data_IF_581711944764
#
_entry.id   IF_581711944764
#
_cell.length_a   1.000
_cell.length_b   1.000
_cell.length_c   1.000
_cell.angle_alpha   90.00
_cell.angle_beta   90.00
_cell.angle_gamma   90.00
#
_symmetry.space_group_name_H-M   'P 1'
#
loop_
_entity.id
_entity.type
_entity.pdbx_description
1 polymer ?
#
# COMPACT_ATOMS: atom_id res chain seq x y z
N UNK A 1 -4.32 -47.21 -10.00
CA UNK A 1 -5.69 -46.65 -9.76
C UNK A 1 -6.05 -45.91 -11.26
N UNK A 2 -6.68 -46.31 -12.24
CA UNK A 2 -6.68 -45.18 -13.45
C UNK A 2 -7.91 -44.19 -13.37
N UNK A 3 -7.49 -42.88 -12.45
CA UNK A 3 -8.49 -41.91 -12.65
C UNK A 3 -7.71 -41.03 -13.72
N UNK A 4 -7.06 -41.15 -14.42
CA UNK A 4 -6.44 -40.01 -15.10
C UNK A 4 -7.12 -40.05 -17.09
N UNK A 5 -8.38 -40.63 -17.53
CA UNK A 5 -8.43 -40.64 -18.68
C UNK A 5 -10.14 -40.02 -19.18
N UNK A 6 -10.67 -39.42 -17.77
CA UNK A 6 -11.94 -38.57 -17.96
C UNK A 6 -11.38 -36.89 -18.16
N UNK A 7 -11.46 -36.43 -18.97
CA UNK A 7 -11.16 -35.09 -19.27
C UNK A 7 -12.25 -34.28 -18.15
N UNK A 8 -13.85 -34.72 -17.94
CA UNK A 8 -14.59 -34.30 -17.31
C UNK A 8 -13.95 -34.42 -15.52
N UNK A 9 -13.39 -35.55 -15.13
CA UNK A 9 -12.84 -35.79 -13.46
C UNK A 9 -11.78 -34.99 -13.80
N UNK A 10 -10.40 -34.50 -14.94
CA UNK A 10 -9.91 -33.91 -14.32
C UNK A 10 -10.24 -32.38 -14.38
N UNK A 11 -11.26 -32.13 -14.79
CA UNK A 11 -11.44 -30.67 -14.95
C UNK A 11 -12.00 -30.63 -13.15
N UNK A 12 -12.82 -31.09 -12.72
CA UNK A 12 -13.35 -30.89 -11.24
C UNK A 12 -12.42 -31.19 -10.48
N UNK A 13 -11.03 -31.92 -10.53
CA UNK A 13 -9.79 -32.03 -9.30
C UNK A 13 -9.60 -30.65 -9.74
N UNK A 14 -9.38 -30.27 -11.04
CA UNK A 14 -8.59 -29.07 -10.93
C UNK A 14 -9.60 -27.87 -10.33
N UNK A 15 -10.61 -27.65 -10.26
CA UNK A 15 -11.53 -27.03 -9.74
C UNK A 15 -11.51 -27.11 -8.34
N UNK A 16 -11.38 -28.05 -7.94
CA UNK A 16 -11.36 -28.42 -6.74
C UNK A 16 -10.34 -27.93 -6.02
N UNK A 17 -9.19 -28.55 -6.64
CA UNK A 17 -7.15 -27.60 -5.78
C UNK A 17 -7.50 -25.85 -5.94
N UNK A 18 -8.38 -25.40 -7.01
CA UNK A 18 -8.44 -24.08 -7.28
C UNK A 18 -9.48 -23.40 -5.90
N UNK A 19 -10.41 -23.79 -5.54
CA UNK A 19 -11.03 -23.87 -4.76
C UNK A 19 -10.45 -23.94 -3.00
N UNK A 20 -9.92 -24.97 -2.98
CA UNK A 20 -9.13 -24.81 -1.64
C UNK A 20 -8.28 -24.24 -1.67
N UNK A 21 -7.15 -24.00 -2.58
CA UNK A 21 -6.02 -22.80 -2.88
C UNK A 21 -6.71 -21.67 -2.39
N UNK A 22 -7.82 -21.24 -3.04
CA UNK A 22 -8.77 -19.57 -2.56
C UNK A 22 -9.19 -19.74 -1.48
N UNK A 23 -9.86 -20.69 -0.27
CA UNK A 23 -9.89 -20.58 0.85
C UNK A 23 -8.80 -20.82 1.48
N UNK A 24 -7.71 -21.69 1.14
CA UNK A 24 -7.24 -21.97 1.76
C UNK A 24 -5.94 -20.56 2.07
N UNK A 25 -5.86 -19.98 1.45
CA UNK A 25 -5.21 -18.43 1.08
C UNK A 25 -6.16 -17.11 1.84
N UNK A 26 -7.45 -17.74 1.31
CA UNK A 26 -8.41 -16.59 2.36
C UNK A 26 -8.24 -16.72 3.95
N UNK A 27 -8.02 -18.16 4.33
CA UNK A 27 -7.83 -17.83 5.80
C UNK A 27 -6.39 -18.27 6.50
N UNK A 28 -5.46 -18.04 5.65
CA UNK A 28 -4.28 -17.74 5.78
C UNK A 28 -4.05 -16.10 5.84
N UNK A 29 -4.35 -15.77 4.98
CA UNK A 29 -4.30 -13.91 5.05
C UNK A 29 -5.41 -13.32 6.34
N UNK A 30 -6.41 -13.74 6.42
CA UNK A 30 -7.84 -13.84 6.92
C UNK A 30 -7.04 -13.53 8.16
N UNK A 31 -6.66 -14.88 8.89
CA UNK A 31 -6.67 -15.06 10.08
C UNK A 31 -5.36 -15.28 10.81
N UNK A 32 -4.28 -15.90 10.06
CA UNK A 32 -2.81 -16.43 9.94
C UNK A 32 -1.61 -15.68 10.09
N UNK A 33 -1.57 -14.25 8.99
CA UNK A 33 -1.14 -13.67 8.81
C UNK A 33 -1.63 -12.44 9.61
N UNK A 34 -2.69 -11.99 9.92
CA UNK A 34 -2.71 -10.64 11.21
C UNK A 34 -1.39 -11.40 12.19
N UNK A 35 -1.52 -12.08 12.88
CA UNK A 35 -1.21 -12.83 14.11
C UNK A 35 0.44 -12.77 13.86
N UNK A 36 0.60 -13.11 12.34
CA UNK A 36 2.50 -12.87 12.21
C UNK A 36 2.84 -11.69 11.79
N UNK A 37 2.59 -10.62 11.48
CA UNK A 37 2.93 -9.13 11.20
C UNK A 37 3.66 -9.05 12.28
N UNK A 38 3.71 -8.88 13.81
CA UNK A 38 4.29 -8.65 15.00
C UNK A 38 5.95 -9.29 14.48
N UNK A 39 5.62 -10.39 14.50
CA UNK A 39 6.79 -10.98 14.42
C UNK A 39 7.74 -10.87 13.11
N UNK A 40 7.08 -10.77 11.67
CA UNK A 40 7.38 -10.08 10.72
C UNK A 40 8.16 -9.17 10.52
N UNK A 41 7.58 -7.80 11.57
CA UNK A 41 8.20 -6.55 11.87
C UNK A 41 9.36 -6.48 12.46
N UNK A 42 9.23 -7.43 13.77
CA UNK A 42 10.31 -7.85 14.74
C UNK A 42 11.73 -8.62 14.13
N UNK A 43 11.28 -9.19 12.61
CA UNK A 43 12.09 -10.03 12.03
C UNK A 43 13.02 -8.60 11.21
N UNK A 44 12.01 -7.57 10.33
CA UNK A 44 12.80 -6.81 9.55
C UNK A 44 13.60 -5.50 10.77
N UNK A 45 13.03 -5.36 11.81
CA UNK A 45 13.79 -4.37 12.63
C UNK A 45 14.78 -5.41 13.42
N UNK A 46 15.00 -6.54 13.62
CA UNK A 46 16.24 -7.51 13.91
C UNK A 46 17.42 -6.78 13.17
N UNK A 47 16.85 -6.75 11.63
CA UNK A 47 18.03 -6.55 10.74
C UNK A 47 18.97 -5.70 10.33
N UNK A 48 17.89 -4.45 10.77
CA UNK A 48 18.13 -3.00 10.64
C UNK A 48 19.13 -2.96 11.85
N UNK A 49 18.65 -3.36 13.23
CA UNK A 49 19.17 -2.86 14.26
C UNK A 49 20.48 -3.55 14.49
N UNK A 50 20.96 -4.96 14.05
CA UNK A 50 21.91 -5.42 13.42
C UNK A 50 23.02 -4.40 13.37
N UNK A 51 23.37 -3.64 12.60
CA UNK A 51 24.87 -2.91 12.54
C UNK A 51 24.84 -2.33 13.80
N UNK A 52 24.06 -1.46 14.67
CA UNK A 52 24.65 -1.08 15.52
C UNK A 52 24.61 -1.23 17.20
N UNK A 53 23.90 -2.47 17.07
CA UNK A 53 23.98 -3.63 17.96
C UNK A 53 25.92 -4.40 17.69
N UNK A 54 26.09 -4.62 16.56
CA UNK A 54 27.40 -5.08 16.55
C UNK A 54 28.59 -4.13 16.47
N UNK A 55 27.83 -2.71 16.56
CA UNK A 55 29.14 -1.80 16.99
C UNK A 55 29.20 -1.93 18.07
N UNK A 56 28.55 -1.51 18.96
CA UNK A 56 28.38 -1.46 20.50
C UNK A 56 28.88 -2.81 21.31
N UNK A 57 28.72 -3.91 20.27
CA UNK A 57 29.59 -5.31 20.81
C UNK A 57 30.89 -4.89 21.12
N UNK A 58 31.08 -4.21 19.51
CA UNK A 58 32.98 -4.35 19.51
C UNK A 58 33.56 -2.97 20.30
N UNK A 59 32.53 -2.17 21.21
CA UNK A 59 33.40 -1.65 21.62
C UNK A 59 32.82 -1.53 23.10
N UNK A 60 32.80 -3.46 23.46
CA UNK A 60 33.13 -4.02 24.82
C UNK A 60 31.68 -3.89 25.36
N UNK A 61 30.75 -3.38 24.86
CA UNK A 61 29.43 -3.61 25.53
C UNK A 61 28.79 -5.11 25.32
N UNK A 62 27.96 -5.60 26.47
CA UNK A 62 27.34 -7.09 26.42
C UNK A 62 26.46 -6.94 25.30
N UNK A 63 25.94 -7.87 24.40
CA UNK A 63 25.27 -7.79 23.43
C UNK A 63 23.68 -7.73 23.67
N UNK A 64 23.30 -8.37 25.18
CA UNK A 64 22.14 -8.19 25.91
C UNK A 64 21.41 -6.97 25.95
N UNK A 65 22.75 -5.96 26.48
CA UNK A 65 22.64 -4.68 27.01
C UNK A 65 22.67 -3.74 25.89
N UNK A 66 23.46 -4.05 24.53
CA UNK A 66 23.23 -3.83 23.37
C UNK A 66 22.14 -3.70 22.39
N UNK A 67 21.64 -4.76 22.46
CA UNK A 67 20.16 -5.02 21.93
C UNK A 67 19.26 -4.42 22.33
N UNK A 68 19.14 -4.47 24.20
CA UNK A 68 18.13 -3.90 24.70
C UNK A 68 17.89 -1.91 24.39
N UNK A 69 19.19 -1.68 24.75
CA UNK A 69 19.41 0.42 24.68
C UNK A 69 19.19 -0.02 22.65
N UNK A 70 19.49 -0.78 21.95
CA UNK A 70 19.02 -0.39 20.40
C UNK A 70 17.82 -0.69 19.97
N UNK A 71 17.28 -1.94 20.59
CA UNK A 71 15.44 -2.01 20.47
C UNK A 71 14.81 -0.85 21.05
N UNK A 72 15.06 -0.31 22.38
CA UNK A 72 14.22 0.61 22.60
C UNK A 72 14.42 1.95 22.11
N UNK A 73 15.31 2.44 22.10
CA UNK A 73 15.97 3.50 21.25
C UNK A 73 15.19 3.69 19.52
N UNK A 74 14.91 2.71 18.95
CA UNK A 74 14.59 2.34 17.73
C UNK A 74 13.00 2.25 17.78
N UNK A 75 12.58 1.57 18.79
CA UNK A 75 11.06 1.56 18.85
C UNK A 75 10.22 2.75 19.15
N UNK A 76 11.03 3.75 19.76
CA UNK A 76 11.00 4.72 20.74
C UNK A 76 11.07 5.85 19.52
N UNK A 77 11.75 5.87 18.43
CA UNK A 77 11.63 6.75 17.62
C UNK A 77 10.56 6.50 16.57
N UNK A 78 10.85 5.21 15.91
CA UNK A 78 9.82 5.28 15.17
C UNK A 78 7.93 4.78 15.44
N UNK A 79 8.13 4.34 16.87
CA UNK A 79 6.82 5.21 17.33
C UNK A 79 6.36 6.09 17.94
N UNK A 80 7.87 7.52 17.87
CA UNK A 80 7.29 8.87 17.71
C UNK A 80 6.66 9.56 16.51
N UNK A 81 7.65 9.28 15.12
CA UNK A 81 7.24 9.65 14.20
C UNK A 81 5.78 8.68 13.23
N UNK A 82 5.39 7.55 14.11
CA UNK A 82 3.91 7.41 13.60
C UNK A 82 2.85 8.02 14.63
N UNK A 83 3.08 7.91 15.64
CA UNK A 83 2.41 8.88 16.73
C UNK A 83 2.29 10.62 16.24
N UNK A 84 3.04 11.40 15.83
CA UNK A 84 3.03 12.11 15.21
C UNK A 84 2.53 12.63 13.70
N UNK A 85 2.78 11.69 12.92
CA UNK A 85 2.04 11.39 11.54
C UNK A 85 0.28 11.22 11.94
N UNK A 86 -0.01 10.03 12.90
CA UNK A 86 -1.32 10.31 13.30
C UNK A 86 -1.95 11.30 13.39
N UNK A 87 -1.27 11.76 14.45
CA UNK A 87 -1.79 13.10 15.55
C UNK A 87 -2.23 14.21 14.29
N UNK A 88 -1.48 14.29 13.59
CA UNK A 88 -2.07 15.61 12.42
C UNK A 88 -2.49 14.93 11.31
N UNK A 89 -2.40 13.54 11.16
CA UNK A 89 -3.71 13.19 10.20
C UNK A 89 -5.42 13.68 10.69
N UNK A 90 -5.33 12.93 12.59
CA UNK A 90 -6.21 12.97 13.42
C UNK A 90 -6.67 14.40 14.14
N UNK A 91 -5.87 15.74 13.47
CA UNK A 91 -6.20 17.01 14.16
C UNK A 91 -7.10 17.73 12.30
N UNK A 92 -6.30 17.30 11.16
CA UNK A 92 -6.59 17.99 10.28
C UNK A 92 -7.73 17.15 9.64
N UNK A 93 -7.73 15.65 10.10
CA UNK A 93 -9.24 14.86 9.66
C UNK A 93 -10.36 15.58 10.65
N UNK A 94 -10.21 15.85 12.08
CA UNK A 94 -11.32 16.49 12.67
C UNK A 94 -12.11 17.58 12.28
N UNK A 95 -10.78 18.59 11.33
CA UNK A 95 -11.08 19.86 11.41
C UNK A 95 -12.25 19.47 9.72
N UNK A 96 -11.64 18.53 8.72
CA UNK A 96 -12.03 18.80 7.41
C UNK A 96 -13.67 17.98 8.07
N UNK A 97 -13.77 17.00 8.88
CA UNK A 97 -14.96 16.31 9.01
C UNK A 97 -16.17 17.52 9.74
N UNK A 98 -15.39 18.85 10.02
CA UNK A 98 -16.52 19.60 10.70
C UNK A 98 -16.43 20.61 9.82
N UNK A 99 -16.11 20.82 8.78
CA UNK A 99 -16.39 21.63 7.27
C UNK A 99 -17.16 20.69 6.97
N UNK A 100 -17.23 19.44 6.65
CA UNK A 100 -18.49 18.60 5.96
C UNK A 100 -19.62 19.05 5.46
N UNK A 101 -20.00 19.67 6.79
CA UNK A 101 -21.79 20.18 6.74
C UNK A 101 -21.67 20.76 5.95
N UNK A 102 -21.27 21.94 5.74
CA UNK A 102 -21.14 23.55 5.18
C UNK A 102 -20.38 22.87 3.74
N UNK A 103 -19.70 22.56 3.37
CA UNK A 103 -19.98 21.72 1.93
C UNK A 103 -20.33 21.23 1.52
N UNK A 104 -21.22 20.18 2.54
CA UNK A 104 -22.30 19.39 1.42
C UNK A 104 -23.45 20.14 1.26
N UNK A 105 -23.74 21.18 2.20
CA UNK A 105 -24.94 21.88 2.14
C UNK A 105 -24.27 23.09 0.61
N UNK A 106 -23.65 23.48 0.54
CA UNK A 106 -23.00 24.35 -0.58
C UNK A 106 -22.91 23.63 -1.73
N UNK A 107 -22.75 21.97 -1.50
CA UNK A 107 -22.97 21.08 -3.12
C UNK A 107 -24.13 21.61 -3.82
N UNK A 108 -25.40 20.91 -3.84
CA UNK A 108 -26.40 21.15 -4.75
C UNK A 108 -26.55 22.81 -5.66
N UNK A 109 -25.82 23.60 -4.81
CA UNK A 109 -25.60 24.93 -5.53
C UNK A 109 -24.30 25.15 -6.29
N UNK A 110 -23.19 24.73 -5.88
CA UNK A 110 -22.40 24.34 -6.93
C UNK A 110 -22.01 23.48 -8.17
N UNK A 111 -22.75 22.44 -7.91
CA UNK A 111 -23.29 21.45 -8.55
C UNK A 111 -24.23 22.20 -10.07
N UNK A 112 -25.63 22.77 -9.49
CA UNK A 112 -26.32 23.44 -10.28
C UNK A 112 -25.70 24.51 -11.24
N UNK A 113 -23.80 25.38 -10.69
CA UNK A 113 -23.85 26.29 -11.44
C UNK A 113 -22.85 25.53 -12.37
N UNK A 114 -22.11 24.17 -12.10
CA UNK A 114 -21.53 23.56 -12.77
C UNK A 114 -22.28 23.27 -14.09
N UNK A 115 -23.42 22.76 -13.89
CA UNK A 115 -24.27 22.21 -14.93
C UNK A 115 -24.79 22.99 -15.66
N UNK A 116 -25.06 24.51 -15.61
CA UNK A 116 -25.43 25.46 -16.26
C UNK A 116 -24.14 25.82 -17.44
N UNK A 117 -22.93 25.76 -16.32
CA UNK A 117 -21.63 26.32 -17.29
C UNK A 117 -21.44 25.16 -18.50
N UNK A 118 -21.27 24.08 -18.12
CA UNK A 118 -21.09 22.53 -18.58
C UNK A 118 -22.13 22.73 -19.90
N UNK A 119 -23.27 22.74 -19.85
CA UNK A 119 -24.39 22.82 -20.61
C UNK A 119 -24.40 23.79 -21.52
N UNK A 120 -23.75 25.07 -21.57
CA UNK A 120 -23.25 26.10 -22.18
C UNK A 120 -22.12 26.11 -23.06
N UNK A 121 -21.62 25.35 -22.08
CA UNK A 121 -20.29 24.75 -23.24
C UNK A 121 -20.10 23.63 -24.03
N UNK A 122 -21.15 22.97 -23.97
CA UNK A 122 -21.87 22.16 -25.06
C UNK A 122 -22.39 22.40 -26.02
N UNK A 123 -23.42 23.33 -25.84
CA UNK A 123 -24.60 24.03 -26.39
C UNK A 123 -22.50 25.03 -27.67
N UNK A 124 -21.96 25.51 -27.39
CA UNK A 124 -21.11 25.95 -27.75
C UNK A 124 -20.15 24.94 -29.02
N UNK A 125 -20.04 23.74 -29.04
CA UNK A 125 -19.75 22.59 -29.09
C UNK A 125 -20.55 21.98 -30.45
N UNK A 126 -19.90 22.04 -31.63
CA UNK A 126 -20.87 21.43 -32.47
C UNK A 126 -20.97 19.56 -32.69
N UNK A 127 -21.43 19.35 -30.73
CA UNK A 127 -21.15 17.68 -30.63
C UNK A 127 -21.82 16.93 -31.81
N UNK A 128 -23.14 17.75 -32.06
CA UNK A 128 -24.45 16.67 -33.04
C UNK A 128 -23.57 16.21 -33.82
N UNK A 129 -22.51 16.74 -34.64
CA UNK A 129 -21.80 15.86 -35.66
C UNK A 129 -20.93 14.81 -35.01
N UNK A 130 -20.85 14.42 -34.22
CA UNK A 130 -20.24 13.38 -33.55
C UNK A 130 -20.66 11.91 -32.87
N UNK A 131 -22.35 12.00 -32.80
CA UNK A 131 -23.04 10.73 -32.62
C UNK A 131 -23.08 10.92 -31.27
N UNK A 132 -22.54 11.90 -30.35
CA UNK A 132 -22.96 12.23 -28.57
C UNK A 132 -23.96 12.28 -28.24
N UNK A 133 -25.34 11.71 -28.06
CA UNK A 133 -26.40 12.65 -27.27
C UNK A 133 -26.02 12.37 -25.86
N UNK A 134 -25.50 13.05 -25.35
CA UNK A 134 -25.80 13.15 -23.74
C UNK A 134 -27.32 13.99 -23.78
N UNK A 135 -27.87 13.53 -23.28
CA UNK A 135 -29.68 14.44 -23.11
C UNK A 135 -29.17 14.48 -21.30
N UNK A 136 -29.20 15.57 -20.77
CA UNK A 136 -28.77 16.08 -19.06
C UNK A 136 -27.77 15.53 -18.44
N UNK A 137 -26.75 16.80 -18.36
CA UNK A 137 -25.56 16.12 -17.74
C UNK A 137 -25.91 15.67 -16.17
N UNK A 138 -27.63 16.77 -15.52
CA UNK A 138 -28.04 16.20 -14.40
C UNK A 138 -28.68 14.72 -14.69
N UNK A 139 -29.08 14.32 -15.61
CA UNK A 139 -29.24 12.80 -15.34
C UNK A 139 -28.28 12.07 -14.96
N UNK A 140 -27.42 12.21 -15.12
CA UNK A 140 -25.86 11.34 -14.95
C UNK A 140 -25.25 12.06 -13.32
N UNK A 141 -25.62 13.12 -13.26
CA UNK A 141 -24.92 13.41 -11.75
C UNK A 141 -26.20 12.51 -10.92
N UNK A 142 -27.82 12.80 -10.89
CA UNK A 142 -28.35 12.48 -10.37
C UNK A 142 -28.42 10.14 -10.35
N UNK A 143 -28.00 9.88 -11.37
CA UNK A 143 -27.44 8.59 -11.74
C UNK A 143 -26.36 8.07 -10.44
N UNK A 144 -25.63 8.95 -10.29
CA UNK A 144 -24.22 9.05 -9.49
C UNK A 144 -24.95 9.03 -7.92
N UNK A 145 -25.38 7.46 -6.60
CA UNK A 145 -25.29 7.87 -5.80
C UNK A 145 -24.00 8.23 -5.08
N UNK A 146 -24.25 9.31 -4.69
CA UNK A 146 -23.18 10.26 -4.03
C UNK A 146 -23.38 8.94 -2.49
N UNK A 147 -22.05 8.66 -2.19
CA UNK A 147 -22.26 7.92 -0.74
C UNK A 147 -22.78 8.76 0.33
N UNK A 148 -23.48 8.11 1.22
CA UNK A 148 -24.19 9.14 2.39
C UNK A 148 -22.74 9.25 3.17
N UNK A 149 -22.52 10.49 2.72
CA UNK A 149 -21.39 11.26 3.97
C UNK A 149 -22.07 11.70 5.36
N UNK A 150 -23.06 10.59 5.66
CA UNK A 150 -23.32 10.83 7.15
C UNK A 150 -21.67 10.86 8.03
N UNK A 151 -22.01 11.64 9.11
CA UNK A 151 -21.14 12.46 10.54
C UNK A 151 -20.65 10.59 10.81
N UNK A 152 -21.93 10.07 10.87
CA UNK A 152 -21.40 8.18 11.22
C UNK A 152 -20.05 7.32 10.28
N UNK A 153 -20.26 7.91 8.86
CA UNK A 153 -19.50 6.74 7.99
C UNK A 153 -17.94 7.36 7.91
N UNK A 154 -18.08 8.79 8.40
CA UNK A 154 -16.27 9.46 9.15
C UNK A 154 -16.26 8.87 10.44
N UNK A 155 -17.02 8.76 11.44
CA UNK A 155 -16.74 9.03 12.63
C UNK A 155 -16.21 7.24 13.24
N UNK A 156 -17.23 6.28 12.25
CA UNK A 156 -17.27 5.36 12.29
C UNK A 156 -15.46 4.18 12.12
N UNK A 157 -14.74 4.87 11.31
CA UNK A 157 -13.31 4.46 10.88
C UNK A 157 -12.55 5.30 12.20
N UNK A 158 -12.48 6.29 12.92
CA UNK A 158 -11.74 6.92 13.79
C UNK A 158 -12.29 6.28 15.13
N UNK A 159 -13.54 5.85 15.55
CA UNK A 159 -13.89 5.19 16.56
C UNK A 159 -13.04 3.77 16.25
N UNK A 160 -13.10 3.03 15.31
CA UNK A 160 -12.62 1.78 15.50
C UNK A 160 -11.10 1.71 15.41
N UNK A 161 -10.27 2.82 15.26
CA UNK A 161 -8.83 3.05 15.74
C UNK A 161 -8.73 3.72 17.31
N UNK A 162 -9.52 3.82 17.72
CA UNK A 162 -9.55 4.68 19.32
C UNK A 162 -9.68 2.80 19.83
N UNK A 163 -10.66 1.86 19.57
CA UNK A 163 -10.84 0.87 19.73
C UNK A 163 -9.65 -0.18 19.87
N UNK A 164 -9.29 -0.13 18.23
CA UNK A 164 -8.30 -0.84 18.11
C UNK A 164 -6.88 -0.98 19.41
N UNK A 165 -6.77 0.21 20.39
CA UNK A 165 -5.73 0.76 20.81
C UNK A 165 -4.91 -0.08 22.04
N UNK A 166 -6.20 -1.09 22.50
CA UNK A 166 -5.81 -2.16 23.38
C UNK A 166 -4.51 -3.39 22.29
N UNK A 167 -5.45 -3.50 21.20
CA UNK A 167 -4.27 -4.47 20.18
C UNK A 167 -2.83 -3.79 19.61
N UNK A 168 -2.98 -2.81 19.40
CA UNK A 168 -1.88 -1.91 19.02
C UNK A 168 -1.03 -1.91 20.26
N UNK A 169 -1.26 -1.81 21.54
CA UNK A 169 -0.40 -1.73 22.56
C UNK A 169 -0.10 -2.92 22.51
N UNK A 170 -0.43 -3.93 22.51
CA UNK A 170 -0.14 -5.73 22.64
C UNK A 170 0.71 -5.80 21.36
N UNK A 171 0.67 -5.44 20.32
CA UNK A 171 1.58 -5.90 19.11
C UNK A 171 3.00 -5.04 19.15
N UNK A 172 2.79 -3.60 19.79
CA UNK A 172 3.91 -3.37 20.11
C UNK A 172 4.72 -4.05 21.14
N UNK A 173 4.01 -4.17 21.92
CA UNK A 173 5.08 -5.09 23.19
C UNK A 173 5.54 -6.07 22.64
N UNK A 174 5.03 -6.97 22.08
CA UNK A 174 5.48 -8.45 21.24
C UNK A 174 6.32 -7.70 19.98
N UNK A 175 6.24 -7.16 19.30
CA UNK A 175 7.30 -6.56 18.36
C UNK A 175 8.89 -6.11 19.13
N UNK A 176 8.33 -5.67 19.97
CA UNK A 176 9.47 -5.06 21.21
C UNK A 176 10.38 -6.52 21.63
N UNK A 177 9.66 -7.37 22.92
CA UNK A 177 10.33 -8.69 22.86
C UNK A 177 10.63 -9.44 21.94
N UNK A 178 9.72 -9.56 20.94
CA UNK A 178 10.71 -10.24 20.16
C UNK A 178 11.76 -9.89 19.28
N UNK A 179 11.89 -8.34 18.78
CA UNK A 179 13.29 -7.55 18.39
C UNK A 179 14.37 -7.68 19.14
N UNK A 180 13.81 -8.08 20.58
CA UNK A 180 14.89 -7.52 21.64
C UNK A 180 15.55 -9.54 21.77
N UNK A 181 14.59 -10.28 21.56
CA UNK A 181 15.16 -12.20 22.11
C UNK A 181 15.83 -12.35 20.65
N UNK A 182 14.92 -11.87 19.33
CA UNK A 182 15.78 -11.92 17.95
C UNK A 182 17.16 -11.73 17.68
N UNK A 183 17.79 -10.78 18.67
CA UNK A 183 18.56 -9.65 18.38
C UNK A 183 19.65 -10.22 19.09
N UNK A 184 19.86 -10.46 20.53
CA UNK A 184 19.94 -10.79 21.67
C UNK A 184 20.56 -12.00 21.76
N UNK A 185 19.83 -12.85 21.15
CA UNK A 185 20.06 -14.76 21.05
C UNK A 185 20.51 -14.96 19.26
N UNK A 186 20.38 -13.77 18.69
CA UNK A 186 20.54 -14.36 16.99
C UNK A 186 21.66 -15.53 16.62
N UNK A 187 22.70 -15.76 17.30
CA UNK A 187 23.40 -16.68 17.09
C UNK A 187 23.09 -18.28 17.60
N UNK A 188 22.46 -17.94 18.52
CA UNK A 188 21.80 -19.17 19.27
C UNK A 188 20.89 -19.57 17.90
N UNK A 189 19.23 -18.71 18.37
CA UNK A 189 18.84 -19.19 17.12
C UNK A 189 19.00 -19.44 15.49
N UNK A 190 20.03 -19.13 15.10
CA UNK A 190 20.55 -19.42 13.71
C UNK A 190 20.93 -20.68 13.68
N UNK A 191 21.99 -20.83 15.21
CA UNK A 191 22.67 -22.13 15.17
C UNK A 191 21.66 -23.41 15.41
N UNK A 192 20.65 -23.03 16.51
CA UNK A 192 19.50 -23.72 16.56
C UNK A 192 18.85 -24.53 14.91
N UNK A 193 18.84 -23.62 14.41
CA UNK A 193 17.70 -23.54 13.23
C UNK A 193 18.48 -24.39 11.82
N UNK A 194 19.95 -24.12 12.14
CA UNK A 194 21.11 -24.69 11.01
C UNK A 194 20.85 -26.17 11.64
N UNK A 195 20.89 -26.60 12.72
CA UNK A 195 20.84 -27.94 13.28
C UNK A 195 19.82 -28.76 12.88
N UNK A 196 18.27 -28.37 12.98
CA UNK A 196 17.58 -28.84 12.85
C UNK A 196 17.06 -29.46 11.38
N UNK A 197 17.31 -28.42 10.71
CA UNK A 197 17.35 -28.59 8.81
C UNK A 197 18.41 -29.34 8.09
N UNK A 198 17.76 -30.37 6.99
CA UNK A 198 18.77 -31.09 6.28
C UNK A 198 19.26 -30.21 5.60
N UNK A 199 20.49 -30.34 4.94
CA UNK A 199 21.61 -29.50 4.22
C UNK A 199 20.86 -28.78 3.06
N UNK A 200 20.17 -29.59 2.26
CA UNK A 200 19.79 -29.26 1.44
C UNK A 200 18.23 -28.58 1.70
N UNK A 201 17.70 -28.15 2.44
CA UNK A 201 16.47 -27.39 3.33
C UNK A 201 16.94 -25.95 3.68
N UNK A 202 18.66 -26.25 4.39
CA UNK A 202 19.23 -25.26 4.62
C UNK A 202 20.02 -24.48 3.70
N UNK A 203 20.52 -25.02 2.42
CA UNK A 203 20.66 -24.33 1.36
C UNK A 203 19.68 -23.43 0.45
N UNK A 204 18.32 -23.70 0.27
CA UNK A 204 17.52 -23.31 -0.37
C UNK A 204 16.97 -22.43 0.64
N UNK A 205 16.92 -22.58 1.92
CA UNK A 205 16.18 -21.30 2.74
C UNK A 205 17.38 -20.30 2.46
N UNK A 206 18.52 -19.83 2.13
CA UNK A 206 19.92 -19.30 2.66
C UNK A 206 19.45 -18.66 1.01
N UNK A 207 19.21 -19.48 -0.53
CA UNK A 207 18.90 -18.51 -1.78
C UNK A 207 17.53 -17.75 -1.26
N UNK A 208 16.62 -18.62 -0.99
CA UNK A 208 15.23 -17.98 -0.51
C UNK A 208 15.69 -16.65 0.16
N UNK A 209 15.95 -16.08 1.14
CA UNK A 209 16.69 -15.56 1.93
C UNK A 209 17.37 -14.61 1.32
N UNK A 210 18.49 -14.79 0.54
CA UNK A 210 19.24 -13.85 0.06
C UNK A 210 17.83 -13.17 -1.22
N UNK A 211 17.52 -14.10 -2.03
CA UNK A 211 16.42 -13.45 -2.98
C UNK A 211 15.30 -12.78 -2.03
N UNK A 212 14.90 -12.71 -0.91
CA UNK A 212 13.91 -11.37 -0.22
C UNK A 212 14.54 -10.62 0.22
N UNK A 213 16.13 -10.87 0.39
CA UNK A 213 16.57 -9.23 0.96
C UNK A 213 17.10 -8.55 -0.58
N UNK A 214 17.68 -9.39 -1.38
CA UNK A 214 17.98 -8.57 -2.57
C UNK A 214 17.15 -7.60 -3.45
N UNK A 215 15.67 -8.61 -3.59
CA UNK A 215 14.96 -8.23 -4.30
C UNK A 215 13.69 -7.76 -3.76
N UNK A 216 13.05 -8.15 -2.84
CA UNK A 216 11.54 -7.91 -2.33
C UNK A 216 12.17 -6.38 -1.79
N UNK A 217 13.02 -6.67 -0.61
CA UNK A 217 13.81 -5.41 0.28
C UNK A 217 14.17 -4.55 -0.43
N UNK A 218 14.64 -4.26 -1.37
CA UNK A 218 14.97 -3.16 -2.09
C UNK A 218 14.02 -2.86 -3.20
N UNK A 219 12.86 -3.52 -3.21
CA UNK A 219 11.48 -2.98 -4.37
C UNK A 219 10.78 -2.32 -3.12
N UNK A 220 10.56 -2.69 -2.03
CA UNK A 220 10.05 -2.18 -1.02
C UNK A 220 10.39 -0.75 -0.35
N UNK A 221 12.12 -0.78 -0.40
CA UNK A 221 12.93 0.43 0.09
C UNK A 221 12.54 1.72 -1.48
N UNK A 222 12.75 1.24 -1.77
CA UNK A 222 12.59 2.30 -3.36
C UNK A 222 11.48 2.24 -3.43
N UNK A 223 10.47 1.71 -3.41
CA UNK A 223 8.62 2.09 -3.23
C UNK A 223 8.42 3.44 -2.29
N UNK A 224 9.03 3.02 -1.13
CA UNK A 224 9.20 3.74 0.06
C UNK A 224 9.49 5.17 0.08
N UNK A 225 10.79 5.09 -0.84
CA UNK A 225 11.28 6.32 -1.48
C UNK A 225 10.89 7.68 -2.55
N UNK A 226 9.67 6.41 -3.63
CA UNK A 226 9.45 7.41 -3.99
C UNK A 226 7.95 8.27 -3.26
N UNK A 227 7.31 7.15 -2.76
CA UNK A 227 5.92 7.36 -1.98
C UNK A 227 6.41 8.88 -0.91
N UNK A 228 7.67 8.71 -0.49
CA UNK A 228 8.22 9.99 0.32
C UNK A 228 8.05 11.41 -0.69
N UNK A 229 8.22 11.03 -1.90
CA UNK A 229 9.01 12.00 -2.57
C UNK A 229 7.44 13.07 -3.27
N UNK A 230 6.86 11.58 -3.81
CA UNK A 230 5.47 11.95 -3.90
C UNK A 230 4.84 13.29 -2.87
N UNK A 231 5.02 12.29 -1.45
CA UNK A 231 4.16 13.16 -0.22
C UNK A 231 4.95 14.56 -0.39
N UNK A 232 5.94 15.02 -0.25
CA UNK A 232 6.82 15.68 -0.20
C UNK A 232 6.58 16.79 -1.27
N UNK A 233 6.91 16.41 -2.81
CA UNK A 233 5.67 17.30 -3.61
C UNK A 233 4.73 18.06 -3.80
N UNK A 234 3.46 17.00 -3.37
CA UNK A 234 1.72 17.22 -3.41
C UNK A 234 2.12 18.86 -1.83
N UNK A 235 2.90 17.99 -0.34
CA UNK A 235 2.49 18.94 0.57
C UNK A 235 2.86 20.10 -0.09
N UNK A 236 3.87 20.11 -0.99
CA UNK A 236 4.93 21.76 -1.50
C UNK A 236 3.66 22.64 -2.01
N UNK A 237 3.78 22.49 -2.89
CA UNK A 237 2.63 22.13 -3.76
C UNK A 237 0.87 22.86 -2.83
N UNK A 238 0.34 21.86 -2.55
CA UNK A 238 -0.60 22.29 -1.98
C UNK A 238 -0.96 23.62 -0.90
N UNK A 239 0.52 23.36 -0.41
CA UNK A 239 0.95 24.55 0.63
C UNK A 239 1.00 25.98 -0.10
N UNK A 240 1.50 26.09 -1.11
CA UNK A 240 1.80 27.09 -1.97
C UNK A 240 0.37 27.46 -3.34
N UNK A 241 -0.39 26.40 -2.87
CA UNK A 241 -2.12 26.85 -3.07
C UNK A 241 -2.51 27.01 -2.20
N UNK A 242 -2.28 27.32 -0.54
CA UNK A 242 -3.03 27.57 0.15
C UNK A 242 -4.15 26.46 0.76
N UNK A 243 -4.10 25.31 -0.01
CA UNK A 243 -5.23 24.53 0.46
C UNK A 243 -5.34 24.06 1.74
N UNK A 244 -6.54 23.79 2.31
CA UNK A 244 -6.65 23.50 3.72
C UNK A 244 -6.39 22.03 3.65
N UNK A 245 -6.05 21.24 5.03
CA UNK A 245 -5.58 19.74 5.37
C UNK A 245 -4.52 19.40 4.43
N UNK A 246 -3.73 20.11 3.73
CA UNK A 246 -2.83 19.77 2.58
C UNK A 246 -1.66 19.03 3.28
N UNK A 247 -1.40 17.96 4.64
CA UNK A 247 -0.95 17.13 4.75
C UNK A 247 -1.64 15.94 4.87
N UNK A 248 -2.79 15.75 4.77
CA UNK A 248 -3.93 15.05 5.15
C UNK A 248 -3.88 14.61 3.86
N UNK A 249 -4.55 15.69 2.89
CA UNK A 249 -4.47 15.23 1.42
C UNK A 249 -3.57 14.70 0.56
N UNK A 250 -2.07 15.66 0.97
CA UNK A 250 -1.10 15.00 0.18
C UNK A 250 -1.16 13.43 0.95
N UNK A 251 -0.46 13.10 2.06
CA UNK A 251 -0.72 11.73 2.74
C UNK A 251 -1.59 10.52 1.56
N UNK A 252 -2.86 11.20 1.89
CA UNK A 252 -3.84 10.03 1.21
C UNK A 252 -3.85 9.80 -0.18
N UNK A 253 -3.06 10.98 -0.81
CA UNK A 253 -2.90 10.93 -2.54
C UNK A 253 -1.64 9.99 -2.21
N UNK A 254 -0.80 10.58 -1.85
CA UNK A 254 0.79 9.48 -2.03
C UNK A 254 0.42 8.12 -1.80
N UNK A 255 -0.45 7.46 -0.71
CA UNK A 255 -0.65 6.54 -0.46
C UNK A 255 -1.55 6.01 -1.73
N UNK A 256 -2.25 6.62 -2.42
CA UNK A 256 -2.80 6.26 -3.48
C UNK A 256 -2.23 6.03 -4.58
N UNK A 257 -1.25 6.79 -4.99
CA UNK A 257 -0.01 6.71 -5.71
C UNK A 257 1.17 5.64 -5.80
N UNK A 258 1.04 5.01 -4.15
CA UNK A 258 1.36 3.99 -4.84
C UNK A 258 0.95 2.90 -5.13
N UNK A 259 -0.60 2.38 -4.88
CA UNK A 259 -0.86 1.61 -5.99
C UNK A 259 -0.74 1.68 -7.53
N UNK A 260 -0.47 0.08 -7.55
CA UNK A 260 0.23 0.60 -9.72
C UNK A 260 -0.59 0.33 -10.68
N UNK A 261 -2.06 0.66 -9.89
CA UNK A 261 -2.77 1.51 -11.26
C UNK A 261 -3.43 2.63 -11.27
N UNK A 262 -3.42 3.37 -9.83
CA UNK A 262 -4.07 4.30 -9.71
C UNK A 262 -3.35 5.87 -9.88
N UNK A 263 -1.96 5.57 -9.66
CA UNK A 263 -1.27 6.96 -9.83
C UNK A 263 -1.95 8.45 -8.91
N UNK A 264 -0.70 9.44 -9.00
CA UNK A 264 -1.64 10.73 -8.60
C UNK A 264 -2.45 11.29 -9.60
N UNK A 265 -2.75 11.06 -10.52
CA UNK A 265 -3.27 11.66 -11.72
C UNK A 265 -5.04 11.20 -11.50
N UNK A 266 -5.30 9.94 -10.80
CA UNK A 266 -6.25 9.51 -10.67
C UNK A 266 -7.30 10.51 -9.26
N UNK A 267 -6.59 11.44 -9.19
CA UNK A 267 -7.21 12.48 -8.08
C UNK A 267 -7.17 14.09 -8.82
N UNK A 268 -5.65 14.24 -9.17
CA UNK A 268 -5.44 15.64 -9.53
C UNK A 268 -6.00 16.07 -10.85
N UNK A 269 -6.27 15.14 -11.90
CA UNK A 269 -6.81 15.73 -12.93
C UNK A 269 -8.27 15.28 -12.82
N UNK A 270 -9.30 14.77 -12.37
CA UNK A 270 -10.58 15.33 -11.99
C UNK A 270 -10.95 16.65 -11.09
N UNK A 271 -9.98 16.96 -10.13
CA UNK A 271 -9.66 18.01 -9.32
C UNK A 271 -9.86 19.03 -10.07
N UNK A 272 -8.35 18.85 -10.79
CA UNK A 272 -8.38 20.16 -11.85
C UNK A 272 -9.26 20.57 -12.51
N UNK A 273 -10.17 19.44 -13.48
CA UNK A 273 -11.48 19.80 -14.39
C UNK A 273 -13.02 20.49 -13.46
N UNK A 274 -12.80 19.76 -11.97
CA UNK A 274 -14.19 20.20 -11.04
C UNK A 274 -13.34 22.00 -10.92
N UNK A 275 -12.38 22.05 -10.44
CA UNK A 275 -11.57 23.86 -10.58
C UNK A 275 -11.45 24.44 -11.11
N UNK A 276 -11.54 23.78 -12.80
CA UNK A 276 -11.96 25.00 -13.67
C UNK A 276 -13.22 25.38 -14.45
N UNK A 277 -13.76 24.55 -13.90
CA UNK A 277 -15.76 24.54 -14.48
C UNK A 277 -15.61 25.44 -13.34
N UNK A 278 -15.72 25.43 -12.10
CA UNK A 278 -15.89 26.48 -11.19
C UNK A 278 -15.63 27.66 -11.14
N UNK A 279 -14.59 27.92 -11.92
CA UNK A 279 -14.05 29.43 -12.39
C UNK A 279 -13.13 29.63 -11.77
N UNK A 280 -11.97 28.76 -10.86
CA UNK A 280 -10.89 28.75 -9.83
C UNK A 280 -9.90 28.26 -10.53
N UNK A 281 -9.46 29.12 -11.89
CA UNK A 281 -8.48 28.72 -12.71
C UNK A 281 -7.04 28.71 -11.99
N UNK A 282 -6.86 29.28 -10.57
CA UNK A 282 -5.34 29.29 -9.96
C UNK A 282 -5.04 28.06 -9.81
N UNK A 283 -6.51 27.24 -8.61
CA UNK A 283 -6.03 25.53 -8.35
C UNK A 283 -6.41 24.92 -9.59
N UNK A 284 -7.31 25.16 -10.35
CA UNK A 284 -7.40 24.36 -11.61
C UNK A 284 -6.18 24.16 -12.69
N UNK A 285 -5.19 25.07 -12.81
CA UNK A 285 -3.69 25.71 -13.21
C UNK A 285 -2.99 24.54 -12.57
N UNK A 286 -2.59 24.99 -11.20
CA UNK A 286 -1.88 24.69 -9.89
C UNK A 286 -1.92 23.11 -9.91
N UNK A 287 -3.48 22.69 -9.76
CA UNK A 287 -2.92 20.59 -10.09
C UNK A 287 -2.54 20.58 -11.48
N UNK A 288 -2.95 20.88 -12.77
CA UNK A 288 -2.50 20.07 -13.74
C UNK A 288 -1.06 20.33 -13.50
N UNK A 289 -0.07 21.60 -13.33
CA UNK A 289 1.33 21.83 -12.81
C UNK A 289 1.65 20.86 -12.12
N UNK A 290 1.26 21.01 -10.93
CA UNK A 290 1.46 19.65 -9.61
C UNK A 290 1.53 18.28 -10.21
N UNK A 291 0.71 17.91 -11.41
CA UNK A 291 0.52 16.37 -11.86
C UNK A 291 1.81 16.38 -12.32
N UNK A 292 2.03 17.39 -13.60
CA UNK A 292 3.33 17.58 -14.10
C UNK A 292 4.46 17.56 -13.89
N UNK A 293 4.87 17.88 -12.62
CA UNK A 293 6.28 17.96 -11.96
C UNK A 293 5.90 16.54 -11.24
N UNK A 294 4.95 16.30 -10.40
CA UNK A 294 5.24 14.71 -10.20
C UNK A 294 5.38 13.68 -10.75
N UNK A 295 4.84 13.71 -12.52
CA UNK A 295 5.39 12.70 -13.16
C UNK A 295 6.30 12.53 -14.06
N UNK A 296 7.36 14.13 -14.50
CA UNK A 296 8.45 14.01 -14.35
C UNK A 296 9.27 13.37 -13.41
N UNK A 297 9.64 14.10 -11.67
CA UNK A 297 10.22 13.48 -11.33
C UNK A 297 9.87 12.25 -11.01
N UNK A 298 8.55 11.61 -11.27
CA UNK A 298 8.62 10.04 -11.33
C UNK A 298 9.33 9.02 -12.20
N UNK A 299 9.15 9.69 -13.33
CA UNK A 299 9.95 9.05 -14.51
C UNK A 299 11.43 8.97 -14.55
N UNK A 300 11.96 10.11 -14.17
CA UNK A 300 13.62 10.07 -13.83
C UNK A 300 14.03 9.79 -12.22
N UNK A 301 13.10 9.36 -11.46
CA UNK A 301 13.25 9.03 -10.81
C UNK A 301 13.13 7.41 -10.29
N UNK A 302 11.85 6.74 -10.57
CA UNK A 302 11.75 5.15 -11.08
C UNK A 302 12.92 4.49 -11.33
N UNK A 303 13.16 4.90 -12.68
CA UNK A 303 13.78 3.88 -13.13
C UNK A 303 15.34 4.02 -12.33
N UNK A 304 15.62 4.55 -11.90
CA UNK A 304 17.20 5.10 -11.19
C UNK A 304 17.22 4.23 -9.95
N UNK A 305 15.61 4.10 -9.56
CA UNK A 305 15.62 3.49 -7.99
C UNK A 305 15.23 2.25 -7.81
N UNK A 306 13.96 2.03 -8.83
CA UNK A 306 13.41 0.67 -8.97
C UNK A 306 14.54 -0.62 -9.66
N UNK A 307 15.31 -0.08 -10.91
CA UNK A 307 16.55 -0.86 -11.45
C UNK A 307 16.54 -2.10 -11.27
N UNK A 308 15.26 -2.97 -11.13
CA UNK A 308 14.88 -3.86 -11.39
C UNK A 308 13.41 -4.52 -12.04
N UNK A 309 13.03 -4.99 -13.20
CA UNK A 309 11.44 -5.10 -13.31
C UNK A 309 12.04 -6.48 -12.06
N UNK A 310 10.58 -6.55 -11.74
CA UNK A 310 10.09 -7.81 -11.16
C UNK A 310 9.84 -8.41 -12.03
N UNK A 311 10.41 -9.87 -11.82
CA UNK A 311 10.32 -10.62 -13.56
C UNK A 311 9.53 -11.41 -13.77
N UNK A 312 8.01 -10.75 -13.84
CA UNK A 312 6.93 -11.28 -14.08
C UNK A 312 6.46 -10.37 -15.45
N UNK A 313 5.48 -11.46 -15.97
CA UNK A 313 5.12 -10.82 -17.11
C UNK A 313 3.91 -9.75 -16.54
N UNK A 314 3.62 -8.68 -17.13
CA UNK A 314 3.15 -7.05 -16.81
C UNK A 314 1.52 -7.81 -16.69
N UNK A 315 0.71 -8.83 -17.72
CA UNK A 315 -0.08 -9.24 -17.15
C UNK A 315 -0.82 -9.71 -15.83
N UNK A 316 0.17 -11.17 -15.84
CA UNK A 316 0.33 -11.81 -14.37
C UNK A 316 0.82 -10.75 -13.27
N UNK A 317 1.67 -9.77 -13.22
CA UNK A 317 1.42 -8.54 -12.00
C UNK A 317 -0.61 -8.34 -12.05
N UNK A 318 -0.84 -7.87 -12.95
CA UNK A 318 -2.08 -7.06 -12.77
C UNK A 318 -2.98 -8.27 -12.48
N UNK A 319 -3.01 -9.41 -12.86
CA UNK A 319 -3.87 -10.49 -11.97
C UNK A 319 -3.42 -10.87 -10.51
N UNK A 320 -2.22 -11.18 -9.92
CA UNK A 320 -1.53 -10.73 -9.07
C UNK A 320 -2.18 -9.92 -8.17
N UNK A 321 -2.24 -8.38 -8.35
CA UNK A 321 -2.85 -7.25 -7.61
C UNK A 321 -4.14 -7.68 -7.57
N UNK A 322 -4.51 -7.85 -8.65
CA UNK A 322 -6.70 -8.07 -8.48
C UNK A 322 -6.73 -8.83 -7.86
N UNK A 323 -5.96 -10.37 -7.88
CA UNK A 323 -6.62 -11.63 -6.99
C UNK A 323 -6.15 -10.62 -5.45
N UNK A 324 -5.13 -10.28 -5.05
CA UNK A 324 -4.76 -10.03 -4.06
C UNK A 324 -5.26 -9.06 -3.35
N UNK A 325 -5.45 -8.04 -4.19
CA UNK A 325 -7.10 -7.50 -3.57
C UNK A 325 -7.96 -7.64 -2.80
N UNK A 326 -8.48 -8.71 -3.55
CA UNK A 326 -9.50 -9.91 -3.54
C UNK A 326 -10.07 -10.88 -2.25
N UNK A 327 -8.50 -11.08 -1.99
CA UNK A 327 -8.01 -12.21 -1.16
C UNK A 327 -7.73 -11.57 0.25
N UNK A 328 -7.04 -10.15 0.61
CA UNK A 328 -6.61 -9.64 1.52
C UNK A 328 -6.32 -8.12 1.75
N UNK A 329 -7.13 -7.91 0.66
CA UNK A 329 -7.28 -6.39 0.91
C UNK A 329 -6.06 -5.53 0.24
N UNK A 330 -6.16 -4.01 0.39
CA UNK A 330 -4.56 -3.43 -0.19
C UNK A 330 -3.02 -4.29 0.53
N UNK A 331 -3.18 -5.19 1.59
CA UNK A 331 -1.90 -5.31 1.95
C UNK A 331 -1.96 -6.44 0.45
N UNK A 332 -2.53 -7.37 -0.24
CA UNK A 332 -2.85 -8.83 -0.64
C UNK A 332 -2.54 -8.00 -1.74
N UNK A 333 -2.65 -6.96 -2.39
CA UNK A 333 -2.12 -6.24 -3.80
C UNK A 333 -0.23 -6.11 -4.18
N UNK A 334 0.26 -6.39 -2.39
CA UNK A 334 1.25 -6.32 -2.77
C UNK A 334 2.33 -8.11 -2.29
N UNK A 335 1.41 -8.61 -1.70
CA UNK A 335 2.13 -9.81 -1.35
C UNK A 335 1.63 -10.82 -2.09
N UNK A 336 1.00 -10.64 -2.39
CA UNK A 336 0.57 -11.79 -3.72
C UNK A 336 1.43 -11.90 -5.18
N UNK A 337 2.14 -10.32 -5.39
CA UNK A 337 3.03 -10.43 -6.85
C UNK A 337 4.18 -11.24 -6.10
N UNK A 338 5.03 -10.83 -4.71
CA UNK A 338 5.71 -11.52 -4.04
C UNK A 338 5.63 -12.20 -3.77
N UNK A 339 4.99 -13.34 -3.37
CA UNK A 339 4.61 -14.87 -3.11
C UNK A 339 4.64 -16.03 -4.65
N UNK A 340 3.90 -15.29 -5.89
CA UNK A 340 4.09 -15.63 -7.23
C UNK A 340 5.77 -15.71 -7.80
N UNK A 341 6.59 -14.89 -7.45
CA UNK A 341 7.83 -14.40 -7.44
C UNK A 341 8.67 -15.74 -6.72
N UNK A 342 8.14 -15.42 -5.40
CA UNK A 342 8.81 -16.46 -4.70
C UNK A 342 8.85 -17.91 -5.18
N UNK A 343 7.45 -18.32 -5.53
CA UNK A 343 7.38 -19.59 -6.44
C UNK A 343 8.13 -19.93 -7.45
N UNK A 344 8.09 -19.28 -8.32
CA UNK A 344 8.63 -18.64 -9.45
C UNK A 344 10.29 -19.29 -8.99
N UNK A 345 11.06 -18.47 -8.30
CA UNK A 345 12.40 -18.58 -7.24
C UNK A 345 12.29 -20.62 -6.99
N UNK A 346 11.53 -20.81 -6.38
CA UNK A 346 11.41 -22.30 -6.20
C UNK A 346 11.45 -23.31 -7.19
N UNK A 347 10.73 -22.91 -8.04
CA UNK A 347 10.88 -23.76 -9.29
C UNK A 347 12.00 -23.42 -10.14
N UNK A 348 12.89 -22.46 -10.15
CA UNK A 348 14.08 -22.25 -10.71
C UNK A 348 15.18 -23.23 -9.64
N UNK A 349 15.19 -23.39 -8.81
CA UNK A 349 15.78 -24.04 -7.73
C UNK A 349 14.85 -25.43 -7.55
N UNK A 350 14.70 -25.90 -8.48
CA UNK A 350 13.74 -27.37 -8.54
C UNK A 350 13.48 -27.76 -7.40
N UNK A 351 13.06 -26.99 -6.45
CA UNK A 351 12.41 -27.66 -4.90
C UNK A 351 10.36 -28.15 -5.62
N UNK A 352 10.16 -27.17 -6.49
CA UNK A 352 8.82 -27.42 -7.31
C UNK A 352 8.51 -27.26 -8.55
N UNK A 353 7.67 -28.27 -9.02
CA UNK A 353 7.59 -28.10 -10.52
C UNK A 353 6.20 -27.78 -10.57
N UNK A 354 5.87 -26.47 -10.75
CA UNK A 354 4.67 -25.85 -11.04
C UNK A 354 3.90 -25.76 -12.86
N UNK A 355 5.09 -25.44 -13.63
CA UNK A 355 4.32 -25.39 -15.09
C UNK A 355 5.91 -26.05 -15.93
N UNK A 356 6.20 -26.53 -16.96
CA UNK A 356 6.55 -26.74 -17.38
C UNK A 356 7.22 -25.97 -18.56
N UNK A 357 8.67 -25.68 -18.81
CA UNK A 357 9.26 -24.88 -19.60
C UNK A 357 8.90 -25.02 -21.63
#
# INVERSE_FOLDING_TARGET
MKFHENKHISFFILVGYVLVAYFGLKFFFNTVFPWTVPFIISMIMTGIIEKPVSQLEHKGIPRKVAALVCTLLYITLFGTIIYLIVAVCISQGKELVASLPSLVQSLPEKISDISTKIDGIFEALPLEKIGVHISNFQDLLSSIQLPDFSAVAIVTPIFKVAVSLPTVILSTVFIFVSTYFMTSERRTIVRFIKKQLPPKVLEIAFEVRRFLVSSVFKWIKAQSVIICITFCELLISFKLQSIPYAFLLAMCIAVIDALPILGVGTVLIPWSIISLVTGDFFHAVGMIATYGVVLVIRNMVEPKIVGMHIGLHPFVSLLCIYFGYRIAGFGGMFLVPVLVLLICKLQELGVIKVYNE
#
